data_IF_624697973093
#
_entry.id   IF_624697973093
#
_cell.length_a   1.000
_cell.length_b   1.000
_cell.length_c   1.000
_cell.angle_alpha   90.00
_cell.angle_beta   90.00
_cell.angle_gamma   90.00
#
_symmetry.space_group_name_H-M   'P 1'
#
loop_
_entity.id
_entity.type
_entity.pdbx_description
1 polymer ?
#
# COMPACT_ATOMS: atom_id res chain seq x y z
N UNK A 1 4.65 11.40 10.86
CA UNK A 1 4.39 10.09 10.11
C UNK A 1 5.97 10.10 9.66
N UNK A 2 6.94 11.02 9.64
CA UNK A 2 7.97 10.94 9.50
C UNK A 2 9.22 10.43 10.67
N UNK A 3 9.62 9.81 10.98
CA UNK A 3 10.64 8.78 12.40
C UNK A 3 12.18 8.58 12.07
N UNK A 4 12.82 8.85 12.43
CA UNK A 4 14.09 8.44 12.76
C UNK A 4 14.60 7.40 14.17
N UNK A 5 15.38 6.37 13.46
CA UNK A 5 15.45 5.59 14.39
C UNK A 5 17.54 5.47 15.03
N UNK A 6 17.08 5.99 16.20
CA UNK A 6 18.41 6.27 17.07
C UNK A 6 19.50 5.64 17.18
N UNK A 7 20.55 6.54 16.68
CA UNK A 7 22.06 6.14 16.47
C UNK A 7 22.13 4.94 15.61
N UNK A 8 21.46 5.48 13.76
CA UNK A 8 21.57 4.84 12.61
C UNK A 8 21.23 6.13 12.11
N UNK A 9 22.02 5.73 10.29
CA UNK A 9 21.45 6.87 9.69
C UNK A 9 19.94 6.36 9.06
N UNK A 10 18.96 5.97 9.67
CA UNK A 10 18.13 5.14 8.76
C UNK A 10 17.02 6.21 9.42
N UNK A 11 15.53 6.57 8.40
CA UNK A 11 14.55 7.64 8.66
C UNK A 11 13.28 6.24 7.79
N UNK A 12 12.39 6.33 8.93
CA UNK A 12 11.28 5.61 8.08
C UNK A 12 9.86 7.00 7.55
N UNK A 13 9.32 6.87 6.67
CA UNK A 13 8.15 7.36 6.30
C UNK A 13 7.41 7.23 5.82
N UNK A 14 5.64 7.10 6.67
CA UNK A 14 4.57 6.45 6.28
C UNK A 14 3.91 7.95 5.38
N UNK A 15 3.99 6.93 3.92
CA UNK A 15 3.13 7.69 2.98
C UNK A 15 1.65 7.03 2.50
N UNK A 16 1.39 7.60 1.58
CA UNK A 16 0.18 7.32 1.08
C UNK A 16 0.57 6.79 -0.81
N UNK A 17 0.26 6.03 -1.10
CA UNK A 17 0.83 5.74 -2.85
C UNK A 17 -0.25 6.75 -3.43
N UNK A 18 -1.46 6.83 -2.91
CA UNK A 18 -2.47 8.04 -3.82
C UNK A 18 -3.13 8.81 -2.86
N UNK A 19 -3.74 9.32 -3.71
CA UNK A 19 -4.20 10.60 -3.22
C UNK A 19 -5.81 10.53 -3.48
N UNK A 20 -6.38 11.09 -2.83
CA UNK A 20 -8.05 12.20 -3.13
C UNK A 20 -7.74 13.32 -4.46
N UNK A 21 -8.59 13.31 -5.70
CA UNK A 21 -8.10 14.14 -6.56
C UNK A 21 -8.66 15.61 -6.52
N UNK A 22 -9.15 15.41 -4.98
CA UNK A 22 -9.68 17.02 -4.33
C UNK A 22 -9.14 17.58 -3.62
N UNK A 23 -7.75 16.79 -3.56
CA UNK A 23 -6.60 17.68 -2.72
C UNK A 23 -4.66 17.12 -3.31
N UNK A 24 -4.07 17.43 -3.67
CA UNK A 24 -2.72 17.21 -3.90
C UNK A 24 -1.92 17.24 -3.29
N UNK A 25 -2.33 18.35 -1.93
CA UNK A 25 -1.36 18.57 -1.12
C UNK A 25 -0.20 17.37 0.04
N UNK A 26 0.97 17.58 0.21
CA UNK A 26 1.37 17.03 1.11
C UNK A 26 2.01 17.93 2.05
N UNK A 27 2.20 17.21 3.38
CA UNK A 27 2.96 18.16 3.96
C UNK A 27 4.83 18.54 3.60
N UNK A 28 5.27 19.53 4.49
CA UNK A 28 6.75 19.97 4.53
C UNK A 28 7.43 18.99 4.53
N UNK A 29 7.56 17.83 5.64
CA UNK A 29 8.49 17.30 5.63
C UNK A 29 8.17 15.92 4.94
N UNK A 30 7.79 16.09 3.47
CA UNK A 30 8.21 15.01 2.69
C UNK A 30 9.49 15.50 1.86
N UNK A 31 9.52 17.09 1.46
CA UNK A 31 10.12 17.13 0.65
C UNK A 31 11.40 17.36 1.25
N UNK A 32 11.39 18.04 2.76
CA UNK A 32 13.04 17.66 4.14
C UNK A 32 12.93 16.03 4.36
N UNK A 33 11.96 14.82 4.08
CA UNK A 33 12.34 13.61 3.95
C UNK A 33 13.80 13.76 3.16
N UNK A 34 13.21 13.82 1.49
CA UNK A 34 13.95 13.18 0.43
C UNK A 34 15.45 14.27 0.31
N UNK A 35 15.38 15.49 0.66
CA UNK A 35 16.40 15.74 0.77
C UNK A 35 17.40 15.78 1.69
N UNK A 36 16.75 15.32 2.62
CA UNK A 36 17.79 14.62 3.96
C UNK A 36 18.62 13.14 3.39
N UNK A 37 17.69 12.33 2.77
CA UNK A 37 18.14 11.25 2.21
C UNK A 37 18.96 11.48 0.88
N UNK A 38 20.47 10.46 1.08
CA UNK A 38 20.97 10.39 0.13
C UNK A 38 20.94 8.87 -0.52
N UNK A 39 20.05 8.22 -0.31
CA UNK A 39 19.14 6.95 -0.96
C UNK A 39 18.00 6.66 -0.59
N UNK A 40 17.34 6.00 -1.67
CA UNK A 40 15.98 5.72 -1.13
C UNK A 40 15.29 4.27 -1.08
N UNK A 41 14.44 3.82 -0.23
CA UNK A 41 14.23 2.52 -0.37
C UNK A 41 12.71 2.71 -0.37
N UNK A 42 11.81 1.91 -1.29
CA UNK A 42 10.58 1.98 -1.46
C UNK A 42 10.18 0.69 -1.02
N UNK A 43 8.75 0.41 -1.13
CA UNK A 43 8.34 -0.86 -0.89
C UNK A 43 8.56 -2.07 -2.04
N UNK A 44 7.95 -1.61 -2.88
CA UNK A 44 8.54 -2.99 -4.46
C UNK A 44 8.67 -1.67 -5.73
N UNK A 45 8.51 -1.88 -6.72
CA UNK A 45 8.74 -1.81 -8.38
C UNK A 45 7.59 -1.70 -8.50
N UNK A 46 6.71 -0.52 -9.13
CA UNK A 46 5.45 -0.71 -8.99
C UNK A 46 4.91 -1.52 -10.88
N UNK A 47 5.70 -1.05 -11.57
CA UNK A 47 5.09 -1.96 -13.07
C UNK A 47 5.92 -3.54 -13.32
N UNK A 48 6.35 -3.58 -12.28
CA UNK A 48 6.86 -5.30 -12.36
C UNK A 48 6.25 -5.93 -12.01
N UNK A 49 4.86 -5.96 -11.11
CA UNK A 49 3.90 -6.41 -10.52
C UNK A 49 3.14 -7.04 -12.25
N UNK A 50 3.09 -6.26 -13.67
CA UNK A 50 1.97 -6.07 -14.04
C UNK A 50 2.10 -7.78 -14.84
N UNK A 51 3.23 -8.70 -14.81
CA UNK A 51 3.38 -9.70 -15.32
C UNK A 51 2.58 -10.53 -14.32
N UNK A 52 1.98 -10.76 -13.27
CA UNK A 52 1.86 -11.36 -11.67
C UNK A 52 0.36 -11.10 -11.62
N UNK A 53 -0.43 -10.33 -12.30
CA UNK A 53 -1.91 -9.74 -12.36
C UNK A 53 -2.67 -10.65 -13.17
N UNK A 54 -2.22 -11.72 -13.77
CA UNK A 54 -2.89 -12.49 -14.72
C UNK A 54 -2.96 -13.67 -14.61
N UNK A 55 -4.12 -14.42 -14.44
CA UNK A 55 -3.88 -16.17 -13.62
C UNK A 55 -3.41 -17.09 -15.26
N UNK A 56 -3.08 -18.48 -15.02
CA UNK A 56 -3.32 -19.11 -16.06
C UNK A 56 -5.18 -19.73 -15.94
N UNK A 57 -5.72 -20.66 -17.28
CA UNK A 57 -7.34 -20.42 -17.34
C UNK A 57 -7.50 -21.38 -16.10
N UNK A 58 -7.10 -21.59 -15.13
CA UNK A 58 -7.89 -22.10 -13.57
C UNK A 58 -7.52 -21.07 -12.63
N UNK A 59 -6.72 -20.74 -12.17
CA UNK A 59 -6.21 -19.52 -11.59
C UNK A 59 -7.21 -18.05 -11.77
N UNK A 60 -7.96 -17.94 -12.54
CA UNK A 60 -8.07 -16.36 -12.75
C UNK A 60 -9.88 -16.23 -12.04
N UNK A 61 -9.68 -15.34 -11.97
CA UNK A 61 -10.97 -14.33 -10.92
C UNK A 61 -12.51 -15.15 -11.49
N UNK A 62 -12.47 -15.52 -12.60
CA UNK A 62 -13.66 -16.34 -12.75
C UNK A 62 -14.02 -17.40 -12.02
N UNK A 63 -13.19 -17.62 -10.83
CA UNK A 63 -13.43 -19.00 -9.73
C UNK A 63 -14.29 -18.01 -8.62
N UNK A 64 -14.40 -16.55 -8.76
CA UNK A 64 -14.95 -16.07 -8.18
C UNK A 64 -16.82 -15.68 -7.95
N UNK A 65 -17.19 -16.25 -9.60
CA UNK A 65 -18.56 -16.09 -9.94
C UNK A 65 -19.02 -16.65 -8.88
N UNK A 66 -19.36 -18.02 -8.60
CA UNK A 66 -19.89 -18.86 -7.94
C UNK A 66 -19.51 -18.55 -6.49
N UNK A 67 -18.58 -17.80 -6.24
CA UNK A 67 -18.48 -17.49 -4.72
C UNK A 67 -19.16 -15.70 -3.94
N UNK A 68 -19.10 -14.82 -5.23
CA UNK A 68 -19.69 -13.83 -4.73
C UNK A 68 -21.18 -13.91 -5.55
N UNK A 69 -21.95 -13.00 -4.88
CA UNK A 69 -23.41 -12.87 -5.22
C UNK A 69 -23.51 -12.26 -6.41
N UNK A 70 -24.51 -13.00 -7.37
CA UNK A 70 -24.61 -12.80 -8.51
C UNK A 70 -25.07 -11.37 -8.59
N UNK A 71 -25.93 -10.68 -8.28
CA UNK A 71 -25.60 -9.20 -8.32
C UNK A 71 -24.69 -8.17 -8.15
N UNK A 72 -23.54 -9.01 -7.21
CA UNK A 72 -22.36 -8.49 -6.90
C UNK A 72 -21.31 -8.58 -7.78
N UNK A 73 -21.94 -9.71 -8.53
CA UNK A 73 -20.46 -9.77 -9.28
C UNK A 73 -20.70 -9.08 -10.69
N UNK A 74 -22.28 -9.21 -11.04
CA UNK A 74 -22.57 -8.62 -12.29
C UNK A 74 -22.44 -6.99 -12.20
N UNK A 75 -22.61 -6.58 -11.29
CA UNK A 75 -22.31 -5.05 -11.03
C UNK A 75 -20.62 -4.81 -10.87
N UNK A 76 -20.01 -5.79 -10.26
CA UNK A 76 -18.49 -5.67 -10.52
C UNK A 76 -17.87 -6.11 -12.14
N UNK A 77 -18.50 -6.54 -12.52
CA UNK A 77 -18.09 -7.40 -13.92
C UNK A 77 -18.56 -5.81 -14.86
N UNK A 78 -19.67 -5.03 -14.98
CA UNK A 78 -19.93 -3.57 -15.64
C UNK A 78 -18.86 -2.45 -15.00
N UNK A 79 -18.97 -2.37 -14.24
CA UNK A 79 -17.82 -1.28 -13.23
C UNK A 79 -16.03 -1.43 -14.26
N UNK A 80 -16.00 -2.38 -14.46
CA UNK A 80 -14.43 -3.10 -15.09
C UNK A 80 -13.97 -2.71 -16.46
N UNK A 81 -12.88 -2.40 -16.61
CA UNK A 81 -12.74 -1.97 -18.00
C UNK A 81 -12.60 -3.31 -18.84
N UNK A 82 -12.82 -2.74 -20.48
CA UNK A 82 -13.38 -4.15 -21.45
C UNK A 82 -11.69 -4.57 -22.03
N UNK A 83 -10.69 -3.16 -21.90
CA UNK A 83 -9.27 -3.22 -22.50
C UNK A 83 -8.64 -3.08 -21.62
N UNK A 84 -7.16 -3.31 -21.88
CA UNK A 84 -5.86 -2.99 -21.46
C UNK A 84 -5.55 -3.73 -20.44
N UNK A 85 -4.60 -3.99 -19.33
CA UNK A 85 -3.70 -4.64 -18.66
C UNK A 85 -4.33 -5.11 -17.95
N UNK A 86 -5.65 -4.51 -17.10
CA UNK A 86 -6.57 -5.25 -16.24
C UNK A 86 -7.74 -6.38 -17.12
N UNK A 87 -8.13 -5.63 -18.48
CA UNK A 87 -8.96 -6.56 -19.04
C UNK A 87 -8.82 -8.22 -19.50
N UNK A 88 -9.49 -8.65 -19.83
CA UNK A 88 -10.53 -9.00 -18.87
C UNK A 88 -10.42 -9.62 -17.16
N UNK A 89 -11.80 -9.00 -16.96
CA UNK A 89 -11.52 -9.20 -15.62
C UNK A 89 -11.25 -11.08 -14.83
N UNK A 90 -12.00 -11.59 -15.38
CA UNK A 90 -11.63 -13.45 -15.69
C UNK A 90 -10.84 -14.09 -15.58
N UNK A 91 -9.21 -13.12 -16.22
CA UNK A 91 -8.31 -13.48 -16.51
C UNK A 91 -7.14 -12.94 -15.19
N UNK A 92 -7.58 -12.32 -14.80
CA UNK A 92 -7.25 -11.46 -13.21
C UNK A 92 -6.79 -12.64 -12.13
N UNK A 93 -5.96 -12.79 -11.49
CA UNK A 93 -6.15 -13.26 -10.26
C UNK A 93 -6.72 -13.08 -9.44
N UNK A 94 -7.22 -13.75 -8.22
CA UNK A 94 -8.41 -13.24 -7.56
C UNK A 94 -7.89 -11.96 -6.45
N UNK A 95 -6.69 -12.32 -6.09
CA UNK A 95 -6.08 -11.23 -5.17
C UNK A 95 -5.89 -9.78 -6.01
N UNK A 96 -5.56 -10.02 -7.41
CA UNK A 96 -5.64 -9.19 -8.17
C UNK A 96 -6.80 -8.08 -8.56
N UNK A 97 -7.55 -8.74 -8.95
CA UNK A 97 -9.09 -8.14 -8.53
C UNK A 97 -9.50 -7.10 -7.14
N UNK A 98 -9.38 -7.90 -5.77
CA UNK A 98 -9.36 -7.29 -4.24
C UNK A 98 -8.62 -6.11 -4.65
N UNK A 99 -7.62 -6.21 -4.97
CA UNK A 99 -6.70 -4.54 -5.01
C UNK A 99 -6.86 -3.94 -6.06
N UNK A 100 -7.51 -4.22 -7.46
CA UNK A 100 -8.21 -3.10 -8.14
C UNK A 100 -9.12 -2.81 -8.35
N UNK A 101 -10.17 -3.15 -7.52
CA UNK A 101 -11.81 -2.91 -7.68
C UNK A 101 -12.23 -1.88 -6.89
N UNK A 102 -11.60 -1.38 -5.84
CA UNK A 102 -12.23 -0.24 -4.77
C UNK A 102 -11.29 0.95 -5.98
N UNK A 103 -10.32 0.58 -6.53
CA UNK A 103 -9.63 1.76 -7.41
C UNK A 103 -10.44 2.48 -8.64
N UNK A 104 -11.79 1.46 -8.88
CA UNK A 104 -12.73 1.97 -10.13
C UNK A 104 -13.60 2.83 -9.13
N UNK A 105 -13.80 3.18 -8.50
CA UNK A 105 -15.06 3.92 -6.96
C UNK A 105 -14.39 4.75 -6.61
N UNK A 106 -12.97 4.95 -7.14
CA UNK A 106 -12.21 6.42 -6.23
C UNK A 106 -11.59 7.42 -7.60
N UNK A 107 -11.51 8.91 -7.42
CA UNK A 107 -11.29 9.83 -7.51
C UNK A 107 -9.59 9.41 -7.45
N UNK A 108 -8.80 9.32 -7.77
CA UNK A 108 -7.31 9.21 -7.64
C UNK A 108 -6.31 10.21 -8.29
N UNK A 109 -4.97 10.51 -7.61
CA UNK A 109 -3.83 11.37 -8.67
C UNK A 109 -2.61 10.80 -7.55
N UNK A 110 -1.82 10.80 -8.22
CA UNK A 110 -0.42 9.91 -7.52
C UNK A 110 -0.26 10.44 -6.09
N UNK A 111 0.20 9.98 -5.37
CA UNK A 111 0.54 9.90 -3.62
C UNK A 111 2.39 10.53 -3.96
N UNK A 112 2.65 9.71 -2.74
CA UNK A 112 4.14 10.30 -2.20
C UNK A 112 5.54 9.31 -2.96
N UNK A 113 5.11 8.29 -3.73
CA UNK A 113 5.80 7.02 -4.38
C UNK A 113 6.43 7.63 -5.24
N UNK A 114 5.32 8.00 -6.17
CA UNK A 114 5.13 7.93 -7.47
C UNK A 114 6.01 9.70 -7.59
N UNK A 115 6.25 10.35 -7.05
CA UNK A 115 6.20 11.78 -7.39
C UNK A 115 7.90 12.17 -6.84
N UNK A 116 8.09 10.66 -5.45
CA UNK A 116 9.52 10.50 -4.91
C UNK A 116 10.52 9.78 -6.00
N UNK A 117 9.80 9.48 -6.75
CA UNK A 117 10.32 8.22 -7.67
C UNK A 117 10.85 8.72 -8.96
N UNK A 118 9.95 9.51 -9.61
CA UNK A 118 10.50 10.75 -10.40
C UNK A 118 11.47 11.78 -10.00
N UNK A 119 11.13 11.94 -8.80
CA UNK A 119 11.95 13.20 -8.34
C UNK A 119 13.81 12.78 -8.33
N UNK A 120 13.69 11.11 -7.84
CA UNK A 120 14.89 10.44 -7.55
C UNK A 120 15.29 9.81 -9.55
N UNK A 121 14.30 10.06 -10.02
CA UNK A 121 15.23 9.42 -11.58
C UNK A 121 15.41 11.19 -12.34
N UNK A 122 14.89 12.01 -12.11
CA UNK A 122 15.26 13.51 -12.51
C UNK A 122 16.55 14.05 -11.69
N UNK A 123 16.77 13.81 -10.59
CA UNK A 123 18.18 13.92 -10.24
C UNK A 123 19.33 13.07 -9.86
N UNK A 124 19.11 11.88 -10.24
CA UNK A 124 19.77 10.39 -10.21
C UNK A 124 20.50 9.79 -8.37
N UNK A 125 18.94 10.37 -7.85
CA UNK A 125 19.25 9.79 -5.99
C UNK A 125 19.34 8.59 -6.61
N UNK A 126 20.05 7.56 -5.52
CA UNK A 126 19.85 6.02 -5.77
C UNK A 126 18.87 5.75 -5.38
N UNK A 127 17.76 4.43 -5.76
CA UNK A 127 16.63 4.05 -4.55
C UNK A 127 16.94 2.30 -5.24
N UNK A 128 16.14 1.40 -4.29
CA UNK A 128 15.94 0.20 -4.40
C UNK A 128 14.39 -0.16 -3.54
N UNK A 129 14.58 -1.45 -3.36
CA UNK A 129 12.93 -1.96 -3.72
C UNK A 129 13.06 -2.86 -1.97
N UNK A 130 12.37 -2.86 -1.07
CA UNK A 130 12.31 -3.75 -0.10
C UNK A 130 11.86 -5.24 -0.70
N UNK A 131 10.62 -5.29 -1.65
CA UNK A 131 10.16 -6.40 -1.88
C UNK A 131 10.52 -6.29 -3.49
N UNK A 132 10.74 -7.91 -4.16
CA UNK A 132 9.97 -7.73 -5.41
C UNK A 132 8.23 -8.21 -5.96
N UNK A 133 8.24 -8.10 -6.97
CA UNK A 133 6.82 -8.35 -7.87
C UNK A 133 6.50 -9.77 -7.23
N UNK A 134 7.00 -10.84 -7.16
CA UNK A 134 7.32 -12.15 -6.66
C UNK A 134 6.53 -12.25 -5.04
N UNK A 135 7.32 -11.73 -4.53
CA UNK A 135 7.15 -11.77 -2.96
C UNK A 135 5.52 -10.73 -2.56
N UNK A 136 5.21 -9.82 -3.45
CA UNK A 136 3.91 -9.33 -3.34
C UNK A 136 2.89 -9.79 -3.83
N UNK A 137 3.52 -10.81 -5.06
CA UNK A 137 2.41 -11.68 -5.38
C UNK A 137 1.90 -12.48 -4.44
N UNK A 138 3.14 -13.46 -3.96
CA UNK A 138 2.94 -14.41 -3.33
C UNK A 138 2.40 -14.14 -2.11
N UNK A 139 2.57 -13.09 -1.01
CA UNK A 139 1.80 -12.47 0.01
C UNK A 139 0.65 -12.06 -0.38
N UNK A 140 0.04 -11.53 -1.25
CA UNK A 140 -1.26 -11.70 -2.05
C UNK A 140 -2.81 -12.80 -2.31
N UNK A 141 -1.19 -13.75 -2.81
CA UNK A 141 -1.86 -14.97 -3.56
C UNK A 141 -2.54 -15.88 -1.86
N UNK A 142 -1.22 -15.52 -1.22
CA UNK A 142 -2.10 -16.23 0.17
C UNK A 142 -3.67 -16.07 1.03
N UNK A 143 -3.91 -15.37 0.36
CA UNK A 143 -5.49 -14.34 0.76
C UNK A 143 -6.48 -15.80 0.23
N UNK A 144 -7.29 -16.41 0.84
CA UNK A 144 -8.39 -17.44 0.85
C UNK A 144 -9.12 -16.90 -0.17
N UNK A 145 -9.98 -17.47 -0.95
CA UNK A 145 -11.02 -17.34 -2.19
C UNK A 145 -12.08 -16.78 -1.50
N UNK A 146 -12.54 -17.58 -0.35
CA UNK A 146 -13.55 -17.00 0.18
C UNK A 146 -13.81 -15.28 0.81
N UNK A 147 -12.51 -15.04 1.02
CA UNK A 147 -12.17 -13.57 1.91
C UNK A 147 -11.73 -12.97 0.72
N UNK A 148 -11.40 -13.03 -0.66
CA UNK A 148 -11.71 -12.42 -1.80
C UNK A 148 -13.01 -11.69 -1.61
N UNK A 149 -13.76 -13.41 -2.27
CA UNK A 149 -15.58 -13.43 -2.48
C UNK A 149 -15.98 -11.89 -1.50
N UNK A 150 -15.62 -12.68 -0.11
CA UNK A 150 -16.35 -11.63 0.76
C UNK A 150 -15.97 -10.14 0.59
N UNK A 151 -14.63 -9.75 0.62
CA UNK A 151 -14.14 -8.29 0.59
C UNK A 151 -14.90 -7.63 -0.71
N UNK A 152 -15.07 -8.48 -2.08
CA UNK A 152 -15.93 -8.09 -3.32
C UNK A 152 -17.70 -7.85 -2.67
N UNK A 153 -18.41 -8.73 -1.97
CA UNK A 153 -19.45 -8.19 -1.85
C UNK A 153 -19.48 -7.50 -1.01
N UNK A 154 -18.47 -6.90 -0.27
CA UNK A 154 -18.55 -5.93 0.52
C UNK A 154 -18.80 -4.46 -0.29
N UNK A 155 -17.61 -4.62 -1.42
CA UNK A 155 -17.10 -3.44 -1.85
C UNK A 155 -18.27 -2.97 -2.51
N UNK A 156 -19.18 -4.33 -3.24
CA UNK A 156 -20.10 -4.20 -4.30
C UNK A 156 -21.43 -3.35 -3.27
N UNK A 157 -21.36 -3.59 -1.74
CA UNK A 157 -22.78 -3.45 -0.68
C UNK A 157 -22.78 -1.99 -0.62
N UNK A 158 -21.51 -0.87 -1.17
CA UNK A 158 -21.27 0.41 -0.78
C UNK A 158 -19.81 0.70 -1.71
N UNK A 159 -20.61 1.00 -2.62
CA UNK A 159 -19.14 1.22 -3.68
C UNK A 159 -18.66 2.86 -3.33
N UNK A 160 -19.35 3.79 -2.68
CA UNK A 160 -18.77 5.23 -1.96
C UNK A 160 -18.05 4.50 -0.97
N UNK A 161 -18.01 3.96 -0.23
CA UNK A 161 -16.95 3.55 0.69
C UNK A 161 -15.68 3.78 0.22
N UNK A 162 -14.77 3.43 -0.68
CA UNK A 162 -13.36 3.59 -0.81
C UNK A 162 -12.85 5.05 -1.49
N UNK A 163 -13.84 5.90 -1.64
CA UNK A 163 -13.43 7.42 -1.95
C UNK A 163 -13.46 7.93 -0.18
N UNK A 164 -14.80 7.56 0.78
CA UNK A 164 -14.77 7.99 1.47
C UNK A 164 -13.45 7.74 2.88
N UNK A 165 -13.48 6.18 2.66
CA UNK A 165 -12.01 6.25 3.26
C UNK A 165 -10.67 6.67 2.94
N UNK A 166 -10.27 6.48 1.58
CA UNK A 166 -9.16 7.74 0.94
C UNK A 166 -9.28 9.03 1.77
N UNK A 167 -10.29 9.80 1.40
CA UNK A 167 -10.54 11.22 1.81
C UNK A 167 -10.19 11.50 3.60
N UNK A 168 -10.65 10.49 4.53
CA UNK A 168 -10.52 10.33 5.37
C UNK A 168 -9.03 10.19 5.90
N UNK A 169 -8.44 9.04 5.24
CA UNK A 169 -7.16 9.05 6.08
C UNK A 169 -5.89 10.05 4.92
N UNK A 170 -6.44 10.30 3.96
CA UNK A 170 -5.53 11.75 3.64
C UNK A 170 -5.85 13.06 4.42
N UNK A 171 -6.82 13.21 5.04
CA UNK A 171 -6.92 14.48 6.25
C UNK A 171 -6.48 13.95 7.11
N UNK A 172 -5.96 12.81 7.60
CA UNK A 172 -5.38 12.49 9.01
C UNK A 172 -3.87 12.23 8.45
N UNK A 173 -3.76 11.90 7.26
CA UNK A 173 -2.04 11.92 7.05
C UNK A 173 -1.51 13.45 6.84
N UNK A 174 -2.37 14.20 6.28
CA UNK A 174 -2.03 15.48 6.72
C UNK A 174 -1.32 16.27 7.56
N UNK A 175 -2.24 15.96 9.02
CA UNK A 175 -2.06 16.20 10.24
C UNK A 175 -1.16 15.22 10.96
N UNK A 176 -0.07 14.80 10.14
CA UNK A 176 0.73 13.41 10.74
C UNK A 176 -0.40 12.48 11.94
N UNK A 177 -1.41 12.18 11.87
CA UNK A 177 -1.90 12.06 12.77
C UNK A 177 -1.96 10.27 12.45
N UNK A 178 -0.94 9.51 12.80
CA UNK A 178 -1.02 7.88 12.58
C UNK A 178 -1.64 7.14 13.72
N UNK A 179 -2.34 7.68 14.85
CA UNK A 179 -3.48 6.80 15.29
C UNK A 179 -4.93 7.09 14.45
N UNK A 180 -4.96 8.10 13.92
CA UNK A 180 -6.04 8.15 13.40
C UNK A 180 -6.25 7.23 12.35
N UNK A 181 -4.85 7.15 11.24
CA UNK A 181 -5.02 6.88 10.14
C UNK A 181 -5.24 5.34 10.52
N UNK A 182 -4.61 4.78 11.35
CA UNK A 182 -4.99 3.19 12.48
C UNK A 182 -6.01 3.15 12.53
N UNK A 183 -7.05 3.59 13.58
CA UNK A 183 -8.48 3.72 13.19
C UNK A 183 -9.46 3.93 12.09
N UNK A 184 -9.34 4.73 11.52
CA UNK A 184 -9.45 4.99 10.29
C UNK A 184 -9.34 3.08 8.85
N UNK A 185 -8.27 2.70 9.07
CA UNK A 185 -7.63 1.02 8.57
C UNK A 185 -8.84 -0.01 9.75
N UNK A 186 -9.10 0.50 11.22
CA UNK A 186 -9.50 -0.70 11.56
C UNK A 186 -11.01 -0.26 11.39
N UNK A 187 -11.26 0.67 11.12
CA UNK A 187 -13.20 0.88 10.47
C UNK A 187 -13.73 0.41 9.42
N UNK A 188 -12.56 -0.18 8.47
CA UNK A 188 -12.77 -0.01 6.89
C UNK A 188 -13.35 -1.94 7.26
N UNK A 189 -14.13 -2.11 6.46
CA UNK A 189 -14.51 -3.72 6.38
C UNK A 189 -13.97 -4.30 5.48
N UNK A 190 -13.38 -3.90 4.80
CA UNK A 190 -12.34 -4.95 3.95
C UNK A 190 -10.55 -4.88 4.98
N UNK A 191 -10.55 -4.39 5.04
CA UNK A 191 -8.98 -4.46 6.01
C UNK A 191 -9.26 -5.01 7.42
N UNK A 192 -10.51 -5.19 8.08
CA UNK A 192 -11.02 -6.08 9.15
C UNK A 192 -10.90 -7.22 8.68
N UNK A 193 -11.00 -7.24 7.42
CA UNK A 193 -10.57 -9.36 7.43
C UNK A 193 -9.15 -9.67 7.74
N UNK A 194 -9.40 -10.64 8.45
CA UNK A 194 -7.37 -11.22 8.86
C UNK A 194 -6.67 -11.60 7.81
N UNK A 195 -6.92 -12.21 7.18
CA UNK A 195 -5.94 -12.49 6.01
C UNK A 195 -5.70 -11.53 5.09
N UNK A 196 -6.47 -10.67 4.27
CA UNK A 196 -6.05 -9.29 3.92
C UNK A 196 -5.59 -8.43 4.46
N UNK A 197 -5.47 -8.18 6.04
CA UNK A 197 -4.77 -7.46 7.06
C UNK A 197 -3.49 -8.42 7.04
N UNK A 198 -3.39 -9.20 7.21
CA UNK A 198 -2.21 -10.25 7.18
C UNK A 198 -1.15 -10.19 6.26
N UNK A 199 -1.85 -10.75 4.75
CA UNK A 199 -1.29 -10.14 3.37
C UNK A 199 -0.50 -8.99 3.47
N UNK A 200 -1.24 -7.74 3.71
CA UNK A 200 -0.95 -6.60 2.84
C UNK A 200 -0.17 -5.78 3.85
N UNK A 201 0.06 -5.98 5.44
CA UNK A 201 1.10 -5.93 6.40
C UNK A 201 1.22 -6.34 6.62
N UNK A 202 0.98 -7.56 7.60
CA UNK A 202 1.52 -8.18 8.95
C UNK A 202 2.97 -9.03 8.65
N UNK A 203 2.57 -10.12 7.44
CA UNK A 203 3.44 -10.51 6.37
C UNK A 203 5.12 -9.82 5.53
N UNK A 204 4.35 -8.94 5.50
CA UNK A 204 4.98 -8.14 4.56
C UNK A 204 6.16 -7.03 5.87
N UNK A 205 5.16 -6.37 6.90
CA UNK A 205 6.56 -6.10 7.84
C UNK A 205 7.48 -6.95 8.67
N UNK A 206 7.00 -8.45 8.70
CA UNK A 206 8.33 -8.67 9.15
C UNK A 206 9.32 -9.36 8.10
N UNK A 207 8.71 -9.56 6.67
CA UNK A 207 10.21 -9.43 6.11
C UNK A 207 11.01 -8.36 5.56
N UNK A 208 10.72 -7.41 5.46
CA UNK A 208 10.84 -5.81 5.74
C UNK A 208 11.83 -5.56 6.40
N UNK A 209 11.02 -6.05 7.91
CA UNK A 209 12.38 -5.32 9.01
C UNK A 209 13.20 -6.49 8.68
N UNK A 210 13.74 -7.67 8.31
CA UNK A 210 15.04 -8.23 8.35
C UNK A 210 15.55 -7.05 7.22
N UNK A 211 15.51 -6.68 6.14
CA UNK A 211 15.60 -6.11 5.18
C UNK A 211 16.09 -4.78 5.39
N UNK A 212 15.57 -3.75 6.30
CA UNK A 212 15.48 -2.78 6.99
C UNK A 212 16.70 -2.61 7.94
N UNK A 213 16.95 -4.01 8.79
CA UNK A 213 18.48 -4.26 9.53
C UNK A 213 19.41 -4.29 8.79
N UNK A 214 19.37 -4.61 8.14
CA UNK A 214 20.58 -4.31 7.17
C UNK A 214 21.05 -3.33 6.46
N UNK A 215 20.29 -2.12 6.99
CA UNK A 215 20.19 -0.57 6.64
C UNK A 215 20.92 -0.02 8.13
N UNK A 216 21.20 -0.45 9.34
CA UNK A 216 20.73 -0.01 9.96
C UNK A 216 23.04 0.36 10.79
N UNK A 217 23.43 -0.16 10.42
CA UNK A 217 24.74 -0.08 10.54
C UNK A 217 25.64 1.15 9.53
N UNK A 218 24.58 0.97 8.25
CA UNK A 218 25.41 2.18 7.30
C UNK A 218 25.46 3.58 7.54
N UNK A 219 26.41 3.58 6.80
CA UNK A 219 26.72 5.45 7.11
C UNK A 219 25.88 6.05 6.20
N UNK A 220 25.37 5.89 5.39
CA UNK A 220 24.42 6.22 4.22
C UNK A 220 23.01 6.77 4.80
N UNK A 221 22.78 8.13 4.26
CA UNK A 221 21.68 8.76 5.33
C UNK A 221 20.60 8.19 4.32
N UNK A 222 19.60 7.31 4.34
CA UNK A 222 18.79 6.18 3.96
C UNK A 222 17.40 6.50 3.87
N UNK A 223 16.87 6.73 3.42
CA UNK A 223 14.51 7.19 3.89
C UNK A 223 14.15 5.57 2.99
N UNK A 224 13.70 5.36 4.20
CA UNK A 224 12.80 4.19 4.12
C UNK A 224 11.07 4.38 4.28
N UNK A 225 10.73 4.80 2.75
CA UNK A 225 9.26 4.93 2.43
C UNK A 225 8.17 3.55 2.23
N UNK A 226 7.53 3.80 2.85
CA UNK A 226 6.11 2.71 3.21
C UNK A 226 4.84 3.25 3.58
N UNK A 227 4.17 2.98 3.10
CA UNK A 227 2.77 3.35 3.39
C UNK A 227 2.28 3.33 4.67
N UNK A 228 1.66 4.50 5.24
CA UNK A 228 1.26 4.66 6.57
C UNK A 228 1.03 3.60 7.65
N UNK A 229 0.47 2.80 6.54
CA UNK A 229 -0.28 1.62 8.02
C UNK A 229 0.77 0.82 8.00
N UNK A 230 1.98 0.61 7.24
CA UNK A 230 3.11 -0.35 8.01
C UNK A 230 3.65 0.20 8.98
N UNK A 231 3.21 1.65 9.64
CA UNK A 231 3.66 2.04 10.94
C UNK A 231 3.00 2.48 11.91
N UNK A 232 1.99 1.63 11.64
CA UNK A 232 0.81 2.07 12.72
C UNK A 232 0.61 0.40 13.13
N UNK A 233 -0.23 0.51 14.46
CA UNK A 233 -1.35 -0.72 14.93
C UNK A 233 -0.30 -2.02 15.59
N UNK A 234 -0.77 -2.62 15.92
CA UNK A 234 -0.34 -4.11 16.32
C UNK A 234 0.91 -4.71 15.13
N UNK A 235 2.22 -5.11 15.60
CA UNK A 235 2.57 -5.49 14.41
C UNK A 235 3.20 -4.94 13.29
N UNK A 236 3.25 -3.51 12.96
CA UNK A 236 3.87 -2.60 12.78
C UNK A 236 5.25 -2.63 12.29
N UNK A 237 5.79 -2.62 11.21
CA UNK A 237 7.10 -2.38 10.93
C UNK A 237 8.17 -2.15 12.21
N UNK A 238 7.82 -1.37 12.77
CA UNK A 238 8.91 -0.31 14.08
C UNK A 238 8.57 -1.52 15.08
N UNK A 239 7.51 -2.13 15.57
CA UNK A 239 7.78 -3.22 16.20
C UNK A 239 8.73 -4.14 15.49
N UNK A 240 8.18 -5.12 14.63
CA UNK A 240 8.90 -6.00 13.93
C UNK A 240 10.70 -5.50 13.94
N UNK A 241 10.82 -4.41 13.71
CA UNK A 241 12.53 -4.03 13.86
C UNK A 241 12.88 -4.29 15.20
N UNK A 242 12.10 -4.67 16.27
CA UNK A 242 12.30 -4.09 17.61
C UNK A 242 13.04 -2.95 18.12
N UNK A 243 13.22 -2.31 17.53
CA UNK A 243 13.77 -0.64 17.79
C UNK A 243 12.46 0.03 17.87
N UNK A 244 13.16 1.32 19.01
CA UNK A 244 12.37 2.57 19.08
C UNK A 244 12.75 3.36 17.36
N UNK A 245 11.57 4.11 17.00
CA UNK A 245 11.52 4.69 16.22
C UNK A 245 11.19 6.62 16.93
N UNK A 246 11.55 7.37 17.15
CA UNK A 246 11.31 8.94 17.05
C UNK A 246 10.50 9.47 16.02
N UNK A 247 9.58 10.51 16.25
CA UNK A 247 9.19 10.97 15.27
C UNK A 247 9.91 12.53 15.15
N UNK A 248 10.16 12.80 14.20
CA UNK A 248 11.26 13.91 14.00
C UNK A 248 9.66 15.09 13.65
N UNK A 249 10.30 16.00 14.56
CA UNK A 249 9.38 17.07 14.62
C UNK A 249 9.96 18.30 13.87
N UNK A 250 9.29 19.03 13.44
CA UNK A 250 9.94 20.01 12.93
C UNK A 250 10.50 21.27 13.70
N UNK A 251 12.40 21.31 13.43
CA UNK A 251 12.23 22.38 14.59
C UNK A 251 11.93 23.73 14.27
N UNK A 252 11.51 24.38 14.43
CA UNK A 252 10.69 25.80 14.66
C UNK A 252 11.81 26.74 14.05
#
# INVERSE_FOLDING_TARGET
MYLHIPGTNVRLLGSMHLFPASSRRTPPWIEEAYDWAETLVFESDPPTILPFLKADVEGGAQVLQSLVPADAWTRLQAAWPTEGPLAPLADLRPWATLIVAPTLFQQLVDGVEPRMLRWANAHGKPYRYLETASEVADALESIPLDTVAAALSLLMSDTGEPQRTLERMHAAWLEADLPAVARIADESPIFTLPAIRHAILDARNRLWAQRVRDLLPQAQRTLVVVGALHLCGPGNLVECLGRAAQPILDDE
#
